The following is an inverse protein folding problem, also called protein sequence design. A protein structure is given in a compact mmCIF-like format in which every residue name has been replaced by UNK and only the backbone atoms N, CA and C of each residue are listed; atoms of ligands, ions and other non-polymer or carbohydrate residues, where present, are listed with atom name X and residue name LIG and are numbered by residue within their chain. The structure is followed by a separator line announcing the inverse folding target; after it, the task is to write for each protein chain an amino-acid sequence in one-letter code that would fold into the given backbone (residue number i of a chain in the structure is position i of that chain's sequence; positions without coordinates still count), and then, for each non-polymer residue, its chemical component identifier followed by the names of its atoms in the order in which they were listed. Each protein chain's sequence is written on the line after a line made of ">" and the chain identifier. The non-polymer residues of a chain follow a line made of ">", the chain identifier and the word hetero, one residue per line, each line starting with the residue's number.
data_IF_044086620451
#
_entry.id   IF_044086620451
#
_cell.length_a   1.000
_cell.length_b   1.000
_cell.length_c   1.000
_cell.angle_alpha   90.00
_cell.angle_beta   90.00
_cell.angle_gamma   90.00
#
_symmetry.space_group_name_H-M   'P 1'
#
loop_
_entity.id
_entity.type
_entity.pdbx_description
1 polymer ?
#
# COMPACT_ATOMS: atom_id res chain seq x y z
N UNK A 1 17.10 -2.52 25.85
CA UNK A 1 15.69 -2.29 24.60
C UNK A 1 16.39 -2.21 23.61
N UNK A 2 16.38 -2.98 22.51
CA UNK A 2 17.00 -2.76 21.05
C UNK A 2 15.20 -2.25 20.48
N UNK A 3 16.07 -1.12 19.19
CA UNK A 3 15.03 -0.83 18.28
C UNK A 3 14.75 -1.36 17.25
N UNK A 4 13.59 -1.90 17.02
CA UNK A 4 12.88 -2.81 15.63
C UNK A 4 12.61 -1.61 14.84
N UNK A 5 12.61 -0.74 13.85
CA UNK A 5 11.89 0.37 13.30
C UNK A 5 11.39 -0.89 11.92
N UNK A 6 10.09 -0.83 11.59
CA UNK A 6 9.29 -0.99 10.54
C UNK A 6 9.31 -0.29 9.43
N UNK A 7 9.11 -0.38 8.29
CA UNK A 7 9.08 1.05 7.46
C UNK A 7 7.91 0.04 6.18
N UNK A 8 6.79 1.52 6.62
CA UNK A 8 5.54 0.89 5.88
C UNK A 8 4.94 -0.31 6.68
N UNK A 9 3.20 -0.50 7.17
CA UNK A 9 2.35 -0.53 7.30
C UNK A 9 1.71 -1.47 6.65
N UNK A 10 1.97 -1.40 5.01
CA UNK A 10 1.33 -2.82 4.23
C UNK A 10 0.93 -4.09 4.76
N UNK A 11 0.45 -5.04 3.73
CA UNK A 11 0.82 -6.41 4.10
C UNK A 11 2.42 -7.04 4.81
N UNK A 12 3.19 -6.81 4.27
CA UNK A 12 5.01 -7.15 4.59
C UNK A 12 5.47 -6.36 6.40
N UNK A 13 4.61 -5.26 6.60
CA UNK A 13 5.33 -4.63 7.73
C UNK A 13 4.20 -5.37 8.93
N UNK A 14 2.53 -5.55 8.29
CA UNK A 14 1.89 -5.74 9.23
C UNK A 14 2.23 -7.29 9.93
N UNK A 15 2.25 -8.22 8.36
CA UNK A 15 2.77 -9.72 8.94
C UNK A 15 3.95 -9.72 9.66
N UNK A 16 4.93 -8.84 9.47
CA UNK A 16 6.13 -8.96 10.55
C UNK A 16 5.84 -8.24 11.66
N UNK A 17 5.22 -7.53 12.31
CA UNK A 17 4.84 -6.47 13.20
C UNK A 17 3.99 -7.79 13.86
N UNK A 18 3.26 -8.89 13.37
CA UNK A 18 2.51 -9.62 14.20
C UNK A 18 3.69 -10.86 14.53
N UNK A 19 4.25 -11.31 13.89
CA UNK A 19 5.22 -12.29 13.77
C UNK A 19 6.03 -11.89 15.05
N UNK A 20 6.70 -10.60 14.69
CA UNK A 20 7.91 -10.06 15.61
C UNK A 20 8.02 -10.25 16.85
N UNK A 21 6.18 -9.50 17.08
CA UNK A 21 5.62 -9.46 18.61
C UNK A 21 5.19 -10.67 19.07
N UNK A 22 4.97 -11.70 18.66
CA UNK A 22 4.44 -12.70 19.02
C UNK A 22 5.87 -14.12 19.43
N UNK A 23 7.11 -13.58 18.82
CA UNK A 23 8.55 -14.18 19.22
C UNK A 23 9.90 -13.76 19.63
N UNK A 24 9.20 -12.48 19.78
CA UNK A 24 10.35 -11.55 20.57
C UNK A 24 10.21 -11.12 22.33
N UNK A 25 11.18 -11.65 22.89
CA UNK A 25 10.62 -10.78 24.22
C UNK A 25 10.72 -8.92 24.48
N UNK A 26 9.53 -8.63 24.69
CA UNK A 26 8.86 -7.51 24.38
C UNK A 26 9.43 -6.98 25.45
N UNK A 27 10.38 -7.38 26.62
CA UNK A 27 10.83 -6.15 27.42
C UNK A 27 12.22 -5.91 27.14
N UNK A 28 12.74 -6.74 26.65
CA UNK A 28 13.88 -6.52 25.44
C UNK A 28 14.04 -5.68 23.96
N UNK A 29 13.20 -6.24 23.53
CA UNK A 29 12.74 -5.24 22.13
C UNK A 29 11.28 -4.88 21.96
N UNK A 30 11.76 -3.14 21.38
CA UNK A 30 10.42 -2.01 21.17
C UNK A 30 10.50 -2.37 19.67
N UNK A 31 9.07 -2.84 19.04
CA UNK A 31 8.76 -2.68 17.63
C UNK A 31 7.63 -1.26 17.39
N UNK A 32 8.68 -0.62 16.44
CA UNK A 32 7.86 0.51 15.91
C UNK A 32 7.69 0.59 14.74
N UNK A 33 6.82 0.77 13.90
CA UNK A 33 6.38 0.75 12.71
C UNK A 33 5.25 2.09 12.25
N UNK A 34 6.65 2.45 10.91
CA UNK A 34 5.90 3.64 10.28
C UNK A 34 5.60 3.46 9.01
N UNK A 35 4.18 4.60 9.09
CA UNK A 35 3.60 4.63 7.86
C UNK A 35 2.85 6.06 7.79
N UNK A 36 2.21 6.36 6.51
CA UNK A 36 1.23 7.81 6.67
C UNK A 36 0.38 7.58 5.89
N UNK A 37 0.22 6.14 5.89
CA UNK A 37 -1.25 5.44 5.50
C UNK A 37 -2.45 5.34 6.95
N UNK A 38 -3.43 6.21 7.10
CA UNK A 38 -4.85 5.66 7.77
C UNK A 38 -5.71 4.26 7.71
N UNK A 39 -5.74 3.70 6.38
CA UNK A 39 -5.94 2.57 6.39
C UNK A 39 -5.16 1.28 5.69
N UNK A 40 -5.93 0.27 6.01
CA UNK A 40 -4.97 -1.25 5.90
C UNK A 40 -5.74 -1.34 4.45
N UNK A 41 -5.09 -1.95 3.39
CA UNK A 41 -6.08 -2.80 2.00
C UNK A 41 -5.52 -3.82 1.47
N UNK A 42 -6.42 -4.22 1.30
CA UNK A 42 -6.40 -5.49 0.77
C UNK A 42 -6.64 -5.71 -0.84
N UNK A 43 -5.05 -5.41 -1.24
CA UNK A 43 -4.85 -5.01 -2.57
C UNK A 43 -5.53 -5.53 -3.69
N UNK A 44 -5.40 -7.19 -3.42
CA UNK A 44 -5.80 -8.30 -4.20
C UNK A 44 -7.12 -7.62 -5.13
N UNK A 45 -8.12 -7.00 -4.06
CA UNK A 45 -9.34 -7.26 -4.25
C UNK A 45 -9.54 -5.83 -4.96
N UNK A 46 -8.51 -4.96 -5.52
CA UNK A 46 -8.60 -3.54 -6.54
C UNK A 46 -9.27 -4.47 -7.76
N UNK A 47 -8.80 -5.71 -7.98
CA UNK A 47 -9.05 -5.85 -9.65
C UNK A 47 -10.57 -6.11 -9.50
N UNK A 48 -11.47 -7.18 -8.58
CA UNK A 48 -12.66 -7.19 -8.61
C UNK A 48 -13.81 -6.26 -8.51
N UNK A 49 -13.20 -4.68 -7.77
CA UNK A 49 -13.84 -3.54 -7.53
C UNK A 49 -14.48 -3.04 -9.13
N UNK A 50 -13.87 -2.83 -9.67
CA UNK A 50 -14.71 -2.47 -11.23
C UNK A 50 -15.70 -3.37 -12.00
N UNK A 51 -16.06 -4.31 -11.11
CA UNK A 51 -16.88 -5.58 -11.82
C UNK A 51 -17.55 -6.00 -10.72
N UNK A 52 -17.63 -5.45 -9.67
CA UNK A 52 -18.62 -5.50 -8.44
C UNK A 52 -18.63 -6.88 -8.15
N UNK A 53 -17.15 -8.03 -8.95
CA UNK A 53 -17.29 -9.10 -8.31
C UNK A 53 -17.21 -9.76 -6.82
N UNK A 54 -17.83 -10.90 -6.70
CA UNK A 54 -17.33 -11.68 -5.38
C UNK A 54 -17.43 -10.87 -4.34
N UNK A 55 -18.38 -9.76 -4.53
CA UNK A 55 -18.82 -9.13 -2.64
C UNK A 55 -18.34 -7.46 -2.85
N UNK A 56 -17.50 -7.56 -3.76
CA UNK A 56 -16.59 -6.22 -3.78
C UNK A 56 -16.76 -4.87 -4.51
N UNK A 57 -17.39 -4.27 -3.72
CA UNK A 57 -18.09 -3.11 -4.57
C UNK A 57 -17.83 -1.38 -3.88
N UNK A 58 -17.14 -1.38 -2.67
CA UNK A 58 -16.70 -0.53 -1.78
C UNK A 58 -15.40 -0.27 -1.32
N UNK A 59 -15.35 1.05 -0.73
CA UNK A 59 -13.92 0.79 0.02
C UNK A 59 -13.87 0.07 1.24
N UNK A 60 -14.88 -0.11 2.12
CA UNK A 60 -15.19 -1.15 3.12
C UNK A 60 -15.19 -2.44 2.59
N UNK A 61 -15.15 -2.61 2.02
CA UNK A 61 -15.01 -4.73 1.70
C UNK A 61 -13.60 -4.64 1.75
N UNK A 62 -12.60 -3.90 1.10
CA UNK A 62 -11.08 -3.89 1.10
C UNK A 62 -10.15 -3.42 2.19
N UNK A 63 -10.46 -2.50 2.54
CA UNK A 63 -9.98 -1.10 3.64
C UNK A 63 -10.37 -1.30 4.82
N UNK A 64 -9.71 -1.33 5.86
CA UNK A 64 -9.67 -1.76 6.78
C UNK A 64 -8.74 -0.26 7.85
N UNK A 65 -9.35 0.22 9.22
CA UNK A 65 -8.32 0.90 9.64
C UNK A 65 -7.05 0.11 9.93
N UNK A 66 -5.83 1.29 9.59
CA UNK A 66 -4.53 0.90 9.68
C UNK A 66 -4.03 0.43 11.17
N UNK A 67 -4.82 0.15 12.27
CA UNK A 67 -4.52 -0.21 13.30
C UNK A 67 -5.31 -1.82 13.60
N UNK A 68 -6.19 -2.05 12.75
CA UNK A 68 -7.08 -3.29 12.94
C UNK A 68 -5.86 -4.51 12.98
N UNK A 69 -5.04 -4.54 11.82
CA UNK A 69 -4.44 -5.78 12.17
C UNK A 69 -3.15 -6.30 12.74
N UNK A 70 -2.69 -4.80 13.36
CA UNK A 70 -1.31 -4.43 14.33
C UNK A 70 -1.56 -4.98 15.49
N UNK A 71 -0.59 -5.64 16.46
CA UNK A 71 -0.85 -6.03 17.41
C UNK A 71 -1.18 -4.56 18.45
N UNK A 72 -1.65 -4.59 19.46
CA UNK A 72 -1.23 -3.61 21.03
C UNK A 72 -0.25 -3.77 20.71
N UNK A 73 0.51 -4.48 21.59
CA UNK A 73 2.32 -4.31 21.65
C UNK A 73 2.88 -3.65 20.67
N UNK A 74 2.80 -3.25 19.42
CA UNK A 74 3.15 -2.58 18.46
C UNK A 74 3.04 -1.24 18.13
N UNK A 75 4.37 -0.10 18.48
CA UNK A 75 3.58 1.28 18.32
C UNK A 75 3.53 1.41 16.75
N UNK A 76 2.61 2.17 16.38
CA UNK A 76 2.16 2.66 15.48
C UNK A 76 2.26 3.71 15.19
N UNK A 77 3.20 4.52 14.46
CA UNK A 77 3.77 6.03 14.29
C UNK A 77 3.19 6.83 13.24
N UNK A 78 2.43 7.16 12.95
CA UNK A 78 1.47 8.11 11.49
C UNK A 78 2.52 8.93 11.19
N UNK A 79 3.17 8.85 10.16
CA UNK A 79 4.61 9.55 10.06
C UNK A 79 4.89 9.42 8.27
N UNK A 80 5.32 10.63 7.08
CA UNK A 80 5.95 10.45 5.95
C UNK A 80 7.68 9.90 6.71
N UNK A 81 8.03 8.82 6.42
CA UNK A 81 9.27 8.73 5.91
C UNK A 81 10.35 9.77 4.82
N UNK A 82 11.13 10.18 5.25
CA UNK A 82 12.02 11.60 4.46
C UNK A 82 12.93 10.62 4.15
N UNK A 83 14.17 10.33 4.71
CA UNK A 83 15.14 9.87 4.58
C UNK A 83 15.35 8.30 5.64
N UNK A 84 16.46 7.68 5.14
CA UNK A 84 16.94 6.79 6.28
C UNK A 84 18.22 6.76 5.58
N UNK A 85 18.56 7.28 6.92
CA UNK A 85 19.96 7.79 6.90
C UNK A 85 20.97 6.28 7.53
N UNK A 86 21.45 5.37 7.15
CA UNK A 86 22.10 4.11 7.02
C UNK A 86 23.81 4.09 7.90
N UNK A 87 23.55 5.46 8.05
CA UNK A 87 25.49 5.58 8.73
C UNK A 87 25.29 6.22 9.93
N UNK A 88 24.09 7.13 10.48
CA UNK A 88 23.80 7.34 11.76
C UNK A 88 22.59 6.51 12.54
N UNK A 89 22.53 5.56 11.89
CA UNK A 89 20.65 4.62 11.79
C UNK A 89 19.61 4.81 12.23
N UNK A 90 19.42 5.81 11.81
CA UNK A 90 18.10 6.56 11.82
C UNK A 90 17.34 6.79 10.83
N UNK A 91 15.82 7.21 10.69
CA UNK A 91 15.10 7.34 10.06
C UNK A 91 14.00 8.93 10.34
N UNK A 92 14.73 9.54 9.13
CA UNK A 92 14.09 11.11 9.75
C UNK A 92 12.62 10.88 8.70
N UNK A 93 11.63 11.58 9.63
CA UNK A 93 9.79 11.83 9.69
C UNK A 93 9.42 12.84 9.41
N UNK A 94 8.53 13.34 9.10
CA UNK A 94 7.64 14.86 9.40
C UNK A 94 7.52 14.86 10.96
N UNK A 95 7.46 13.43 11.83
CA UNK A 95 7.22 13.76 12.99
C UNK A 95 8.50 13.82 14.25
N UNK A 96 9.70 13.57 13.43
CA UNK A 96 10.79 13.20 13.89
C UNK A 96 11.69 12.20 13.73
N UNK A 97 12.74 12.21 14.68
CA UNK A 97 13.96 11.41 13.75
C UNK A 97 13.66 10.00 14.75
N UNK A 98 13.93 8.56 14.29
CA UNK A 98 13.69 7.23 14.75
C UNK A 98 15.06 6.62 14.79
N UNK A 99 15.91 6.11 15.65
CA UNK A 99 17.36 5.47 15.73
C UNK A 99 16.55 3.80 16.18
N UNK A 100 17.28 3.45 15.07
CA UNK A 100 17.15 1.77 15.46
C UNK A 100 18.66 0.98 15.96
N UNK A 101 18.16 -0.38 15.86
CA UNK A 101 18.75 -1.51 16.18
C UNK A 101 18.98 -1.93 14.67
N UNK A 102 17.86 -2.42 14.58
CA UNK A 102 17.44 -3.47 13.29
C UNK A 102 16.19 -2.22 12.87
N UNK A 103 16.22 -2.39 11.03
CA UNK A 103 15.29 -1.62 10.33
C UNK A 103 15.05 -2.78 9.27
N UNK A 104 13.78 -2.50 8.91
CA UNK A 104 13.23 -3.63 8.05
C UNK A 104 12.14 -2.74 7.07
N UNK A 105 12.60 -2.64 5.74
CA UNK A 105 11.75 -1.85 4.70
C UNK A 105 10.55 -2.93 3.78
N UNK A 106 9.28 -2.44 4.03
CA UNK A 106 8.38 -2.83 3.50
C UNK A 106 7.23 -1.75 3.26
N UNK A 107 8.29 -1.00 2.33
CA UNK A 107 7.43 0.30 1.92
C UNK A 107 6.58 0.01 0.77
N UNK A 108 6.76 -1.33 0.02
CA UNK A 108 5.84 -1.88 -1.52
C UNK A 108 6.68 -1.04 -2.67
N UNK A 109 5.68 -0.75 -3.19
CA UNK A 109 5.62 0.06 -4.62
C UNK A 109 3.94 1.35 -4.48
N UNK A 110 4.34 2.26 -5.86
CA UNK A 110 3.63 3.07 -6.40
C UNK A 110 3.42 2.67 -7.64
N UNK A 111 2.28 3.82 -8.04
CA UNK A 111 1.80 3.80 -9.39
C UNK A 111 2.84 5.23 -9.87
N UNK A 112 3.63 5.12 -11.07
CA UNK A 112 3.65 6.81 -11.49
C UNK A 112 3.58 6.99 -12.70
N UNK A 113 2.41 7.24 -13.20
CA UNK A 113 1.64 7.91 -14.23
C UNK A 113 2.19 8.65 -14.85
N UNK A 114 2.94 9.63 -13.93
CA UNK A 114 3.56 10.73 -14.16
C UNK A 114 5.21 10.56 -15.39
N UNK A 115 5.27 9.29 -15.66
CA UNK A 115 6.59 8.86 -15.95
C UNK A 115 5.86 8.40 -17.61
N UNK A 116 4.33 8.66 -18.10
CA UNK A 116 4.42 8.12 -19.47
C UNK A 116 3.53 9.32 -20.01
N UNK A 117 4.01 9.55 -21.16
CA UNK A 117 3.75 10.79 -21.78
C UNK A 117 2.44 11.01 -21.76
N UNK A 118 1.23 12.01 -21.63
CA UNK A 118 0.17 11.74 -21.67
C UNK A 118 -0.69 10.92 -20.37
N UNK A 119 0.21 9.87 -19.97
CA UNK A 119 -0.98 9.17 -18.86
C UNK A 119 -1.45 10.13 -17.55
N UNK A 120 -0.73 10.79 -16.53
CA UNK A 120 -0.95 12.02 -16.05
C UNK A 120 -2.26 12.45 -16.03
N UNK A 121 -2.11 13.49 -17.50
CA UNK A 121 -3.05 14.19 -17.78
C UNK A 121 -4.81 13.49 -18.00
N UNK A 122 -4.26 12.37 -18.06
CA UNK A 122 -5.82 11.45 -18.54
C UNK A 122 -6.53 10.21 -17.78
N UNK A 123 -5.43 10.59 -16.48
CA UNK A 123 -6.02 9.63 -15.53
C UNK A 123 -7.25 10.34 -14.81
N UNK A 124 -8.05 9.50 -14.59
CA UNK A 124 -9.68 9.78 -14.17
C UNK A 124 -10.87 9.80 -15.79
N UNK A 125 -9.56 10.22 -16.48
CA UNK A 125 -10.77 10.42 -18.07
C UNK A 125 -10.59 8.98 -18.62
N UNK A 126 -9.90 9.14 -19.79
CA UNK A 126 -9.59 8.16 -20.85
C UNK A 126 -8.71 7.12 -20.20
N UNK A 127 -8.08 7.39 -19.51
CA UNK A 127 -6.85 5.98 -18.46
C UNK A 127 -7.32 6.44 -16.98
N UNK A 128 -7.53 4.62 -16.62
CA UNK A 128 -7.87 4.08 -15.39
C UNK A 128 -6.83 3.30 -15.02
N UNK A 129 -7.19 3.07 -13.71
CA UNK A 129 -5.97 1.96 -12.48
C UNK A 129 -6.81 1.44 -12.07
N UNK A 130 -6.83 -0.40 -11.94
CA UNK A 130 -6.98 -1.27 -10.76
C UNK A 130 -5.87 -1.34 -9.67
N UNK A 131 -4.95 -0.40 -9.86
CA UNK A 131 -3.87 -1.04 -8.53
C UNK A 131 -3.77 -0.33 -7.68
N UNK A 132 -5.21 1.06 -7.35
CA UNK A 132 -5.11 2.20 -6.19
C UNK A 132 -6.48 1.54 -5.84
N UNK A 133 -7.20 1.46 -4.61
CA UNK A 133 -8.48 1.41 -4.40
C UNK A 133 -9.18 2.42 -4.55
N UNK A 134 -8.37 3.75 -4.77
CA UNK A 134 -9.51 4.99 -5.01
C UNK A 134 -9.72 4.83 -6.91
N UNK A 135 -8.19 4.61 -7.54
CA UNK A 135 -8.44 4.58 -9.40
C UNK A 135 -9.57 2.89 -9.31
N UNK A 136 -9.80 2.02 -8.68
CA UNK A 136 -10.69 0.80 -8.83
C UNK A 136 -11.89 1.61 -8.68
N UNK A 137 -12.18 1.89 -7.79
CA UNK A 137 -13.24 2.67 -7.09
C UNK A 137 -13.92 3.56 -8.66
N UNK A 138 -13.20 4.64 -8.93
CA UNK A 138 -13.42 5.75 -9.86
C UNK A 138 -13.25 4.68 -11.42
N UNK A 139 -12.65 3.57 -11.61
CA UNK A 139 -12.88 3.10 -12.81
C UNK A 139 -14.45 2.17 -12.87
N UNK A 140 -14.67 1.69 -11.96
CA UNK A 140 -16.12 1.20 -11.36
C UNK A 140 -17.32 2.20 -12.34
N UNK A 141 -16.91 3.52 -11.68
CA UNK A 141 -17.68 4.77 -11.94
C UNK A 141 -17.74 5.08 -13.77
N UNK A 142 -16.70 4.71 -14.34
CA UNK A 142 -16.42 4.93 -15.55
C UNK A 142 -16.96 3.59 -16.36
N UNK A 143 -17.00 2.28 -16.24
CA UNK A 143 -17.53 1.36 -16.66
C UNK A 143 -19.32 1.72 -16.79
N UNK A 144 -19.39 1.79 -15.62
CA UNK A 144 -20.73 2.32 -15.64
C UNK A 144 -21.28 2.89 -16.59
N UNK A 145 -20.63 4.10 -17.25
CA UNK A 145 -21.20 4.56 -18.46
C UNK A 145 -20.57 4.61 -19.17
N UNK A 146 -19.79 3.49 -19.62
CA UNK A 146 -19.65 2.94 -21.13
C UNK A 146 -20.62 1.85 -21.55
N UNK A 147 -21.27 2.47 -22.21
CA UNK A 147 -22.79 1.27 -23.22
C UNK A 147 -22.37 0.85 -24.86
N UNK A 148 -20.67 1.50 -24.69
CA UNK A 148 -20.23 0.69 -26.28
C UNK A 148 -18.75 1.21 -26.64
N UNK A 149 -17.69 1.05 -27.48
CA UNK A 149 -16.45 1.31 -27.59
C UNK A 149 -15.20 0.31 -27.54
N UNK A 150 -14.46 0.63 -27.21
CA UNK A 150 -13.07 0.03 -26.61
C UNK A 150 -12.48 0.27 -25.59
N UNK A 151 -12.08 -0.49 -25.18
CA UNK A 151 -11.76 -0.85 -23.83
C UNK A 151 -10.15 -1.65 -24.04
N UNK A 152 -9.22 -0.56 -23.87
CA UNK A 152 -7.67 -0.97 -24.16
C UNK A 152 -7.08 -1.53 -22.75
N UNK A 153 -6.32 -2.67 -22.50
CA UNK A 153 -5.46 -3.08 -21.51
C UNK A 153 -4.52 -2.89 -21.49
N UNK A 154 -3.19 -2.23 -21.37
CA UNK A 154 -1.60 -1.77 -21.62
C UNK A 154 -1.03 -1.61 -20.31
N UNK A 155 0.24 -2.67 -20.41
CA UNK A 155 0.85 -2.26 -19.59
C UNK A 155 1.83 -1.57 -19.91
N UNK A 156 2.24 -0.58 -19.29
CA UNK A 156 3.32 0.92 -19.67
C UNK A 156 4.65 0.06 -19.10
N UNK A 157 5.28 -0.60 -18.37
CA UNK A 157 6.42 -0.86 -18.29
C UNK A 157 6.16 -1.60 -16.94
N UNK A 158 7.52 -2.69 -16.98
CA UNK A 158 7.82 -3.72 -15.81
C UNK A 158 9.05 -3.21 -15.13
N UNK A 159 9.36 -3.58 -13.75
CA UNK A 159 8.47 -4.58 -13.32
C UNK A 159 6.78 -3.97 -12.70
N UNK A 160 5.74 -4.57 -12.50
CA UNK A 160 4.96 -4.26 -11.76
C UNK A 160 4.14 -5.04 -10.54
N UNK A 161 3.22 -4.91 -9.73
CA UNK A 161 3.38 -5.51 -8.30
C UNK A 161 1.81 -7.04 -9.38
N UNK A 162 1.41 -8.02 -8.85
CA UNK A 162 1.12 -8.70 -9.54
C UNK A 162 0.51 -8.89 -10.81
N UNK A 163 2.00 -9.74 -11.15
CA UNK A 163 1.95 -9.29 -12.97
C UNK A 163 0.80 -10.10 -13.69
N UNK A 164 0.27 -11.12 -13.10
CA UNK A 164 -0.93 -11.60 -13.80
C UNK A 164 -2.47 -11.00 -13.52
N UNK A 165 -2.46 -10.00 -12.82
CA UNK A 165 -3.62 -9.13 -12.88
C UNK A 165 -4.28 -8.45 -13.46
N UNK A 166 -3.30 -7.98 -14.88
CA UNK A 166 -4.20 -7.34 -16.49
C UNK A 166 -4.19 -8.07 -17.42
N UNK A 167 -4.24 -9.35 -17.28
CA UNK A 167 -4.37 -10.81 -17.90
C UNK A 167 -5.69 -11.59 -17.02
N UNK A 168 -5.85 -11.43 -15.91
CA UNK A 168 -7.25 -11.63 -14.89
C UNK A 168 -8.36 -10.71 -15.40
N UNK A 169 -7.67 -9.09 -16.09
CA UNK A 169 -8.52 -8.42 -15.97
C UNK A 169 -9.46 -8.41 -17.56
N UNK A 170 -8.08 -8.96 -17.95
CA UNK A 170 -8.97 -9.00 -19.76
C UNK A 170 -10.00 -10.59 -20.23
#
# INVERSE_FOLDING_TARGET
>A
MQNIVILGAGTGGTLLANMLSSRLNLKENRITIIDRATEHHYQPGCLFIPFRLYGYEKRSDIARDIHYPLPKTVEFVQAVIELIDHENRTVKTTVGDFEYDWLISTLGCRIVPEEVAGMAEAMGSSVHTFYTLDGALEFQQALDKMHSGKLVIDIADMPIKCPVAPIEFA
#
